data_IF_247913580333
#
_entry.id   IF_247913580333
#
_cell.length_a   1.000
_cell.length_b   1.000
_cell.length_c   1.000
_cell.angle_alpha   90.00
_cell.angle_beta   90.00
_cell.angle_gamma   90.00
#
_symmetry.space_group_name_H-M   'P 1'
#
loop_
_entity.id
_entity.type
_entity.pdbx_description
1 polymer ?
#
# COMPACT_ATOMS: atom_id res chain seq x y z
N UNK A 1 22.25 -12.34 -28.23
CA UNK A 1 23.28 -12.45 -27.29
C UNK A 1 23.35 -11.01 -26.45
N UNK A 2 22.20 -10.85 -25.45
CA UNK A 2 22.29 -9.59 -24.57
C UNK A 2 22.63 -10.48 -23.05
N UNK A 3 22.38 -9.28 -21.95
CA UNK A 3 22.11 -9.86 -20.54
C UNK A 3 21.28 -11.07 -20.36
N UNK A 4 21.45 -11.47 -19.39
CA UNK A 4 20.60 -12.46 -19.15
C UNK A 4 19.13 -11.73 -18.29
N UNK A 5 18.02 -12.18 -18.14
CA UNK A 5 17.05 -11.42 -17.36
C UNK A 5 17.22 -11.86 -16.05
N UNK A 6 17.42 -10.94 -15.30
CA UNK A 6 17.36 -10.80 -13.54
C UNK A 6 16.18 -11.25 -13.48
N UNK A 7 15.46 -12.19 -12.64
CA UNK A 7 14.88 -13.01 -12.16
C UNK A 7 14.48 -12.11 -10.82
N UNK A 8 14.06 -11.72 -10.02
CA UNK A 8 14.21 -11.58 -8.63
C UNK A 8 12.70 -11.41 -7.75
N UNK A 9 12.84 -11.66 -6.54
CA UNK A 9 11.74 -12.30 -5.44
C UNK A 9 12.27 -11.67 -4.32
N UNK A 10 11.20 -10.70 -4.07
CA UNK A 10 11.32 -9.85 -2.88
C UNK A 10 10.25 -10.30 -1.60
N UNK A 11 10.26 -9.80 -0.82
CA UNK A 11 8.88 -9.88 0.60
C UNK A 11 8.15 -9.55 0.29
N UNK A 12 7.39 -8.03 -0.09
CA UNK A 12 6.70 -7.62 -0.06
C UNK A 12 6.42 -7.24 -1.36
N UNK A 13 5.11 -6.16 -1.99
CA UNK A 13 5.62 -5.06 -2.79
C UNK A 13 5.90 -3.90 -2.51
N UNK A 14 6.77 -3.54 -0.94
CA UNK A 14 7.01 -2.01 -0.54
C UNK A 14 8.40 -2.92 -0.90
N UNK A 15 8.90 -4.05 -0.55
CA UNK A 15 10.31 -4.15 -0.53
C UNK A 15 10.98 -4.38 -2.43
N UNK A 16 9.68 -5.06 -3.12
CA UNK A 16 9.85 -4.86 -5.09
C UNK A 16 10.13 -3.24 -5.09
N UNK A 17 9.66 -2.51 -4.32
CA UNK A 17 9.57 -0.85 -5.06
C UNK A 17 10.78 -0.55 -4.88
N UNK A 18 11.36 -0.81 -3.20
CA UNK A 18 12.32 -0.28 -2.70
C UNK A 18 13.72 -0.83 -3.93
N UNK A 19 13.68 -2.36 -3.97
CA UNK A 19 14.16 -2.79 -4.79
C UNK A 19 14.51 -2.02 -6.33
N UNK A 20 13.98 -1.77 -6.61
CA UNK A 20 13.74 -1.23 -7.86
C UNK A 20 14.39 0.08 -8.11
N UNK A 21 13.53 0.80 -6.58
CA UNK A 21 14.56 2.34 -7.07
C UNK A 21 16.23 1.98 -6.37
N UNK A 22 16.49 1.14 -5.56
CA UNK A 22 17.90 0.62 -5.23
C UNK A 22 18.47 0.26 -6.85
N UNK A 23 17.88 -0.61 -7.14
CA UNK A 23 18.70 -0.61 -8.63
C UNK A 23 18.73 0.17 -9.65
N UNK A 24 17.81 0.79 -9.60
CA UNK A 24 17.97 2.13 -10.69
C UNK A 24 19.13 2.99 -10.72
N UNK A 25 19.07 3.32 -9.01
CA UNK A 25 20.33 4.22 -8.61
C UNK A 25 21.47 3.35 -8.71
N UNK A 26 21.60 2.20 -8.83
CA UNK A 26 22.83 1.31 -8.93
C UNK A 26 23.25 1.38 -10.23
N UNK A 27 22.48 1.47 -11.29
CA UNK A 27 22.54 1.48 -12.53
C UNK A 27 22.44 2.66 -12.95
N UNK A 28 22.46 3.64 -12.59
CA UNK A 28 22.60 5.20 -12.94
C UNK A 28 24.44 5.27 -12.85
N UNK A 29 24.37 5.08 -11.53
CA UNK A 29 26.22 5.02 -10.39
C UNK A 29 26.91 3.92 -11.65
N UNK A 30 26.84 2.76 -12.16
CA UNK A 30 27.23 2.01 -12.63
C UNK A 30 27.46 2.38 -14.07
N UNK A 31 26.61 2.20 -14.55
CA UNK A 31 26.53 2.29 -16.82
C UNK A 31 25.90 3.56 -16.84
N UNK A 32 25.66 4.38 -16.36
CA UNK A 32 25.65 5.55 -16.14
C UNK A 32 24.21 6.15 -17.39
N UNK A 33 23.38 4.98 -16.90
CA UNK A 33 21.89 5.68 -17.89
C UNK A 33 20.94 6.36 -17.07
N UNK A 34 20.68 6.75 -17.69
CA UNK A 34 19.43 8.44 -17.08
C UNK A 34 18.31 7.77 -16.79
N UNK A 35 17.12 8.67 -15.94
CA UNK A 35 15.98 8.32 -15.71
C UNK A 35 14.80 8.05 -16.52
N UNK A 36 14.97 8.48 -18.00
CA UNK A 36 14.47 8.37 -19.18
C UNK A 36 14.59 6.95 -19.86
N UNK A 37 16.21 6.05 -19.14
CA UNK A 37 16.49 5.05 -19.51
C UNK A 37 15.76 3.84 -19.31
N UNK A 38 14.91 3.96 -18.23
CA UNK A 38 14.26 3.06 -17.46
C UNK A 38 12.86 3.19 -17.43
N UNK A 39 12.03 1.93 -17.33
CA UNK A 39 10.72 2.06 -17.45
C UNK A 39 10.21 0.91 -16.70
N UNK A 40 9.07 1.09 -15.54
CA UNK A 40 8.46 -0.09 -14.79
C UNK A 40 7.31 0.16 -15.27
N UNK A 41 6.76 -1.29 -15.53
CA UNK A 41 5.84 -1.78 -16.24
C UNK A 41 4.72 -3.24 -15.16
N UNK A 42 3.68 -2.30 -14.72
CA UNK A 42 2.94 -3.30 -14.35
C UNK A 42 1.54 -3.76 -14.91
N UNK A 43 1.05 -4.61 -14.14
CA UNK A 43 -0.58 -5.27 -15.07
C UNK A 43 -1.59 -4.29 -14.87
N UNK A 44 -1.47 -4.10 -13.23
CA UNK A 44 -3.23 -2.57 -12.99
C UNK A 44 -2.74 -1.51 -12.31
N UNK A 45 -3.57 -0.53 -12.40
CA UNK A 45 -2.95 1.09 -12.14
C UNK A 45 -2.48 0.56 -10.49
N UNK A 46 -3.57 -0.22 -9.94
CA UNK A 46 -2.98 -0.18 -8.16
C UNK A 46 -1.63 -0.44 -7.51
N UNK A 47 -0.99 -1.07 -8.65
CA UNK A 47 0.31 -1.69 -8.28
C UNK A 47 1.71 -0.35 -8.09
N UNK A 48 1.06 0.63 -9.16
CA UNK A 48 1.60 1.89 -9.40
C UNK A 48 2.33 2.56 -7.90
N UNK A 49 1.50 2.34 -6.73
CA UNK A 49 1.53 2.94 -5.66
C UNK A 49 3.05 2.56 -4.83
N UNK A 50 3.90 1.67 -4.58
CA UNK A 50 4.61 1.07 -4.28
C UNK A 50 5.98 1.38 -5.01
N UNK A 51 6.13 1.32 -6.23
CA UNK A 51 6.82 2.12 -7.00
C UNK A 51 6.91 3.71 -6.72
N UNK A 52 5.85 4.51 -6.84
CA UNK A 52 5.77 5.50 -6.87
C UNK A 52 6.29 6.46 -4.89
N UNK A 53 5.88 5.77 -3.99
CA UNK A 53 6.44 5.72 -2.80
C UNK A 53 8.24 5.44 -2.81
N UNK A 54 8.77 4.60 -3.45
CA UNK A 54 9.96 4.09 -3.32
C UNK A 54 10.40 4.76 -4.18
N UNK A 55 10.05 5.12 -5.49
CA UNK A 55 10.86 6.44 -5.97
C UNK A 55 11.31 8.00 -5.40
N UNK A 56 9.97 8.06 -5.03
CA UNK A 56 10.20 9.33 -4.09
C UNK A 56 10.81 9.69 -2.71
N UNK A 57 10.76 8.63 -2.12
CA UNK A 57 11.98 8.34 -1.04
C UNK A 57 13.14 8.65 -1.14
N UNK A 58 13.31 8.17 -2.83
CA UNK A 58 14.63 7.96 -2.96
C UNK A 58 15.22 9.21 -3.98
N UNK A 59 14.41 9.94 -3.93
CA UNK A 59 14.37 11.64 -4.43
C UNK A 59 14.65 10.99 -6.47
N UNK A 60 13.89 10.18 -6.30
CA UNK A 60 14.31 10.03 -8.12
C UNK A 60 12.58 10.29 -8.68
N UNK A 61 13.05 10.98 -9.81
CA UNK A 61 12.00 11.89 -10.63
C UNK A 61 11.43 11.00 -11.46
N UNK A 62 10.31 10.73 -11.60
CA UNK A 62 9.22 9.68 -12.30
C UNK A 62 8.56 10.60 -13.03
N UNK A 63 7.71 9.68 -14.13
CA UNK A 63 6.14 10.26 -14.63
C UNK A 63 5.25 9.00 -15.10
N UNK A 64 4.00 9.12 -14.70
CA UNK A 64 3.23 8.21 -15.15
C UNK A 64 2.84 8.03 -16.11
N UNK A 65 2.86 7.37 -17.27
CA UNK A 65 2.63 7.30 -18.56
C UNK A 65 1.00 6.74 -18.99
N UNK A 66 0.23 7.77 -19.57
CA UNK A 66 -1.34 7.39 -20.14
C UNK A 66 -2.28 7.19 -18.52
N UNK A 67 -1.38 7.86 -17.44
CA UNK A 67 -2.29 7.93 -16.11
C UNK A 67 -1.88 9.06 -15.10
N UNK A 68 -2.42 8.97 -13.87
CA UNK A 68 -2.35 9.70 -12.96
C UNK A 68 -1.55 9.36 -12.26
N UNK A 69 -0.93 9.78 -11.06
CA UNK A 69 -0.07 9.66 -9.65
C UNK A 69 -1.16 8.90 -8.43
N UNK A 70 -0.87 7.69 -8.29
CA UNK A 70 -2.19 7.11 -7.48
C UNK A 70 -2.79 8.22 -6.55
N UNK A 71 -2.07 8.63 -5.58
CA UNK A 71 -2.76 9.67 -4.90
C UNK A 71 -3.96 10.41 -5.22
N UNK A 72 -3.32 11.21 -6.65
CA UNK A 72 -4.13 11.95 -7.51
C UNK A 72 -5.70 11.69 -8.00
N UNK A 73 -5.65 9.95 -8.18
CA UNK A 73 -6.92 9.90 -8.41
C UNK A 73 -8.31 10.07 -7.78
N UNK A 74 -9.30 10.22 -8.94
CA UNK A 74 -10.49 10.82 -8.28
C UNK A 74 -10.61 10.10 -7.15
N UNK A 75 -10.97 8.55 -7.19
CA UNK A 75 -11.14 7.75 -5.81
C UNK A 75 -10.33 7.75 -4.79
N UNK A 76 -9.06 7.85 -4.73
CA UNK A 76 -8.47 8.39 -3.75
C UNK A 76 -8.22 8.97 -3.03
N UNK A 77 -8.62 10.53 -4.36
CA UNK A 77 -8.67 11.94 -3.03
C UNK A 77 -10.22 12.34 -2.22
N UNK A 78 -11.26 11.57 -2.83
CA UNK A 78 -12.68 11.41 -2.57
C UNK A 78 -12.16 10.44 -1.15
N UNK A 79 -11.89 9.36 -0.57
CA UNK A 79 -11.69 8.71 0.17
C UNK A 79 -10.64 8.98 1.49
N UNK A 80 -9.65 9.59 1.00
CA UNK A 80 -8.68 10.52 1.88
C UNK A 80 -9.61 11.75 2.34
N UNK A 81 -10.21 12.29 1.55
CA UNK A 81 -10.70 13.64 2.07
C UNK A 81 -11.59 12.98 3.37
N UNK A 82 -12.44 11.99 3.37
CA UNK A 82 -13.33 11.19 4.36
C UNK A 82 -12.44 11.10 5.68
N UNK A 83 -11.10 10.67 5.32
CA UNK A 83 -10.14 10.50 6.42
C UNK A 83 -10.02 11.71 6.99
N UNK A 84 -9.29 12.44 6.35
CA UNK A 84 -9.32 14.04 6.68
C UNK A 84 -9.92 15.20 7.51
N UNK A 85 -11.38 14.75 7.13
CA UNK A 85 -12.06 15.01 7.60
C UNK A 85 -12.46 15.14 8.78
N UNK A 86 -12.42 13.56 9.42
CA UNK A 86 -12.28 12.84 10.95
C UNK A 86 -11.35 13.84 11.48
N UNK A 87 -10.11 13.67 11.62
CA UNK A 87 -8.91 14.46 11.83
C UNK A 87 -9.47 15.87 12.08
N UNK A 88 -9.32 16.57 10.74
CA UNK A 88 -9.80 18.24 10.70
C UNK A 88 -10.93 18.48 10.11
N UNK A 89 -12.53 19.06 10.90
CA UNK A 89 -13.09 18.66 10.36
C UNK A 89 -13.71 20.11 9.38
N UNK A 90 -12.52 20.92 9.65
CA UNK A 90 -12.28 22.30 9.63
C UNK A 90 -11.32 22.75 8.15
N UNK A 91 -11.32 21.54 7.14
CA UNK A 91 -10.69 21.01 6.23
C UNK A 91 -11.46 21.57 5.14
N UNK A 92 -12.12 22.76 4.79
CA UNK A 92 -13.14 22.90 3.99
C UNK A 92 -13.00 22.54 2.49
N UNK A 93 -11.78 22.46 1.64
CA UNK A 93 -11.87 21.20 0.67
C UNK A 93 -12.23 19.83 0.66
N UNK A 94 -11.81 18.96 1.63
CA UNK A 94 -12.11 17.81 2.00
C UNK A 94 -13.22 17.92 2.32
N UNK A 95 -14.12 18.48 3.09
CA UNK A 95 -15.36 18.40 3.63
C UNK A 95 -16.21 18.56 2.39
N UNK A 96 -16.26 20.00 1.47
CA UNK A 96 -17.08 20.28 -0.19
C UNK A 96 -16.95 18.78 -0.35
N UNK A 97 -16.08 18.01 -0.61
CA UNK A 97 -15.70 16.91 -1.32
C UNK A 97 -16.48 15.60 -1.31
N UNK A 98 -16.76 15.37 0.02
CA UNK A 98 -17.43 14.18 0.52
C UNK A 98 -18.63 14.89 1.15
N UNK A 99 -19.30 15.73 1.45
CA UNK A 99 -20.44 16.20 1.94
C UNK A 99 -21.61 15.43 1.34
N UNK A 100 -21.62 15.24 -0.10
CA UNK A 100 -22.62 14.67 -0.88
C UNK A 100 -22.33 13.20 -2.10
N UNK A 101 -21.31 13.02 -1.70
CA UNK A 101 -20.30 11.58 -2.63
C UNK A 101 -20.14 10.42 -0.85
N UNK A 102 -20.95 9.66 -1.29
CA UNK A 102 -21.76 9.26 -1.64
C UNK A 102 -23.25 10.02 -1.71
N UNK A 103 -24.16 9.66 -2.80
CA UNK A 103 -25.04 11.15 -2.76
C UNK A 103 -26.18 10.74 -1.89
N UNK A 104 -26.40 12.26 -1.19
CA UNK A 104 -26.93 12.07 0.09
C UNK A 104 -28.35 12.93 0.22
N UNK A 105 -28.73 13.77 -1.42
CA UNK A 105 -29.53 15.02 -1.43
C UNK A 105 -28.98 16.08 -1.02
N UNK A 106 -27.50 16.56 -0.47
CA UNK A 106 -27.06 17.72 -0.31
C UNK A 106 -26.52 18.43 -1.19
N UNK A 107 -27.92 18.99 -2.31
CA UNK A 107 -27.33 19.64 -3.60
C UNK A 107 -26.50 20.76 -3.44
N UNK A 108 -25.66 20.87 -4.89
CA UNK A 108 -24.65 22.27 -4.40
C UNK A 108 -25.11 23.27 -4.18
N UNK A 109 -26.47 23.93 -4.77
CA UNK A 109 -26.53 24.92 -3.94
C UNK A 109 -27.04 25.14 -2.31
N UNK A 110 -27.11 24.07 -2.16
CA UNK A 110 -27.01 24.14 -0.12
C UNK A 110 -25.74 24.30 0.08
N UNK A 111 -24.95 23.47 -0.42
CA UNK A 111 -23.27 23.84 -0.13
C UNK A 111 -22.96 25.06 -0.27
N UNK A 112 -23.14 25.81 -1.32
CA UNK A 112 -23.13 27.01 -1.87
C UNK A 112 -23.47 28.23 -0.55
N UNK A 113 -24.43 27.63 -0.33
CA UNK A 113 -24.96 28.91 1.16
C UNK A 113 -24.54 28.27 2.09
N UNK A 114 -24.33 27.30 2.30
CA UNK A 114 -23.10 27.29 3.74
C UNK A 114 -22.22 27.47 3.62
N UNK A 115 -21.71 27.88 2.59
CA UNK A 115 -20.05 28.44 2.53
C UNK A 115 -20.44 30.02 2.73
N UNK A 116 -21.00 30.42 1.86
CA UNK A 116 -21.72 31.88 2.07
C UNK A 116 -21.68 32.31 3.49
N UNK A 117 -22.56 31.76 4.32
CA UNK A 117 -22.85 31.72 5.76
C UNK A 117 -21.93 31.36 6.65
N UNK A 118 -20.64 30.94 6.41
CA UNK A 118 -19.31 30.51 6.47
C UNK A 118 -18.73 31.65 6.70
N UNK A 119 -18.52 32.07 5.58
CA UNK A 119 -17.52 33.80 5.26
C UNK A 119 -18.40 34.62 6.03
N UNK A 120 -19.40 35.16 5.70
CA UNK A 120 -20.34 36.27 6.31
C UNK A 120 -20.76 36.43 8.43
N UNK A 121 -20.51 34.69 8.64
CA UNK A 121 -20.23 34.94 9.88
C UNK A 121 -18.89 34.77 10.79
N UNK A 122 -17.80 34.44 9.59
CA UNK A 122 -16.63 34.87 10.29
C UNK A 122 -16.21 32.85 10.99
N UNK A 123 -17.22 32.00 10.59
CA UNK A 123 -16.89 30.43 11.17
C UNK A 123 -16.46 29.76 10.20
N UNK A 124 -16.19 28.60 10.36
CA UNK A 124 -15.97 27.43 10.08
C UNK A 124 -16.98 26.80 8.78
N UNK A 125 -16.88 26.00 7.90
CA UNK A 125 -18.09 25.55 7.06
C UNK A 125 -18.72 24.64 8.31
N UNK A 126 -18.15 23.66 8.77
CA UNK A 126 -18.30 22.35 9.62
C UNK A 126 -19.19 22.97 10.38
N UNK A 127 -19.33 24.34 10.83
CA UNK A 127 -19.75 25.42 11.94
C UNK A 127 -21.53 25.33 11.96
N UNK A 128 -21.16 25.26 10.36
CA UNK A 128 -22.35 25.99 9.32
C UNK A 128 -23.60 24.49 9.63
N UNK A 129 -22.81 23.69 9.64
CA UNK A 129 -23.31 22.64 9.02
C UNK A 129 -23.87 22.22 10.08
N UNK A 130 -22.96 22.27 11.28
CA UNK A 130 -23.70 21.81 12.82
C UNK A 130 -25.01 22.59 13.18
N UNK A 131 -24.56 23.55 13.10
CA UNK A 131 -25.72 24.75 13.51
C UNK A 131 -26.63 24.63 12.42
N UNK A 132 -27.21 24.03 11.34
CA UNK A 132 -27.96 23.94 10.04
C UNK A 132 -29.50 24.76 9.93
N UNK A 133 -29.98 24.20 11.55
CA UNK A 133 -30.96 24.83 11.70
C UNK A 133 -31.11 26.63 11.98
N UNK A 134 -30.41 27.04 12.63
CA UNK A 134 -30.12 28.35 12.90
C UNK A 134 -29.59 28.62 11.65
N UNK A 135 -29.21 28.60 10.28
CA UNK A 135 -28.67 28.89 8.93
C UNK A 135 -29.91 28.78 8.23
N UNK A 136 -31.49 28.06 8.50
CA UNK A 136 -32.23 28.28 8.09
C UNK A 136 -32.50 26.90 7.04
N UNK A 137 -31.66 26.06 7.04
CA UNK A 137 -31.79 24.57 6.20
C UNK A 137 -33.41 24.07 7.02
N UNK A 138 -34.19 23.30 6.22
CA UNK A 138 -35.66 22.79 6.38
C UNK A 138 -35.94 21.42 5.66
N UNK A 139 -36.48 20.74 6.07
CA UNK A 139 -37.01 19.50 5.16
C UNK A 139 -35.60 18.40 5.35
N UNK A 140 -35.93 17.62 3.95
CA UNK A 140 -35.24 16.67 3.74
C UNK A 140 -33.46 17.20 3.63
N UNK A 141 -33.34 18.36 3.36
CA UNK A 141 -31.97 18.82 3.46
C UNK A 141 -31.66 19.12 4.41
N UNK A 142 -32.17 19.47 5.70
CA UNK A 142 -31.78 19.32 6.92
C UNK A 142 -31.36 18.38 7.34
N UNK A 143 -32.34 17.38 7.37
CA UNK A 143 -32.17 15.88 7.69
C UNK A 143 -31.10 15.38 7.39
N UNK A 144 -30.50 15.36 6.38
CA UNK A 144 -29.57 14.65 5.24
C UNK A 144 -28.28 15.08 5.75
N UNK A 145 -28.17 16.81 6.10
CA UNK A 145 -27.26 17.85 6.52
C UNK A 145 -26.58 17.11 8.18
N UNK A 146 -27.77 17.68 8.97
CA UNK A 146 -27.74 16.23 10.51
C UNK A 146 -27.18 14.78 10.65
N UNK A 147 -28.03 14.29 9.44
CA UNK A 147 -27.42 13.05 9.68
C UNK A 147 -25.85 12.85 9.28
N UNK A 148 -25.34 13.41 8.31
CA UNK A 148 -24.11 13.65 7.64
C UNK A 148 -23.57 13.95 9.00
N UNK A 149 -23.57 15.13 9.57
CA UNK A 149 -22.90 15.75 10.96
C UNK A 149 -23.22 14.10 12.00
N UNK A 150 -23.85 13.91 12.23
CA UNK A 150 -23.53 12.86 12.94
C UNK A 150 -23.13 11.61 13.00
N UNK A 151 -22.71 11.34 11.38
CA UNK A 151 -22.26 10.07 11.00
C UNK A 151 -20.56 10.30 11.22
N UNK A 152 -20.00 12.11 10.65
CA UNK A 152 -18.59 12.12 10.96
C UNK A 152 -18.45 12.24 12.58
N UNK A 153 -19.65 12.97 13.73
CA UNK A 153 -18.89 12.73 14.81
C UNK A 153 -18.67 11.59 15.28
N UNK A 154 -19.68 10.54 15.14
CA UNK A 154 -19.77 8.88 15.02
C UNK A 154 -18.42 8.56 14.91
N UNK A 155 -17.67 8.67 13.93
CA UNK A 155 -16.70 8.52 13.04
C UNK A 155 -15.08 8.93 13.84
N UNK A 156 -15.49 10.05 14.44
CA UNK A 156 -14.19 10.70 14.85
C UNK A 156 -14.11 10.29 16.05
N UNK A 157 -14.97 9.85 16.94
CA UNK A 157 -15.00 9.39 18.10
C UNK A 157 -13.98 8.32 18.46
N UNK A 158 -14.17 7.23 17.42
CA UNK A 158 -13.00 6.23 16.66
C UNK A 158 -11.63 6.33 17.07
N UNK A 159 -11.69 7.29 16.81
CA UNK A 159 -10.05 8.27 16.30
C UNK A 159 -8.97 7.77 17.99
N UNK A 160 -9.48 7.62 18.70
CA UNK A 160 -9.05 7.86 20.55
C UNK A 160 -8.83 6.48 20.35
N UNK A 161 -9.28 5.16 19.92
CA UNK A 161 -9.46 3.89 20.30
C UNK A 161 -9.39 2.92 19.36
N UNK A 162 -9.06 3.24 17.84
CA UNK A 162 -9.04 2.46 17.12
C UNK A 162 -7.39 2.87 16.02
N UNK A 163 -6.91 1.70 15.30
CA UNK A 163 -5.81 2.41 14.44
C UNK A 163 -6.27 3.25 13.48
N UNK A 164 -5.49 3.72 12.42
CA UNK A 164 -5.59 4.02 10.89
C UNK A 164 -6.50 2.92 9.92
N UNK A 165 -6.15 2.24 10.50
CA UNK A 165 -6.97 0.67 9.44
C UNK A 165 -8.32 0.81 9.88
N UNK A 166 -8.22 0.37 10.74
CA UNK A 166 -10.07 -0.04 11.33
C UNK A 166 -10.68 1.40 11.29
N UNK A 167 -10.14 2.13 11.76
CA UNK A 167 -11.09 3.64 11.27
C UNK A 167 -11.43 3.88 9.57
N UNK A 168 -10.35 3.45 8.57
CA UNK A 168 -10.30 3.66 7.07
C UNK A 168 -11.38 2.35 6.86
N UNK A 169 -11.35 1.24 7.09
CA UNK A 169 -12.52 0.26 6.71
C UNK A 169 -13.55 0.29 6.93
N UNK A 170 -14.11 0.91 8.39
CA UNK A 170 -14.93 1.36 9.10
C UNK A 170 -16.26 2.35 8.15
N UNK A 171 -14.94 3.48 8.12
CA UNK A 171 -15.78 4.63 7.42
C UNK A 171 -16.14 4.16 5.25
N UNK A 172 -15.57 3.02 4.90
CA UNK A 172 -15.59 2.99 3.94
C UNK A 172 -16.81 1.86 4.06
N UNK A 173 -17.38 0.88 4.65
CA UNK A 173 -18.62 0.32 5.22
C UNK A 173 -19.85 1.48 5.48
N UNK A 174 -19.63 2.13 6.30
CA UNK A 174 -20.74 3.01 6.80
C UNK A 174 -21.07 3.86 5.47
N UNK A 175 -20.43 4.76 4.57
CA UNK A 175 -20.83 5.32 4.09
C UNK A 175 -20.86 5.23 2.63
N UNK A 176 -20.83 3.58 2.30
CA UNK A 176 -21.40 2.65 1.76
C UNK A 176 -20.36 2.95 0.15
N UNK A 177 -19.23 3.83 0.51
CA UNK A 177 -17.85 4.16 -0.63
C UNK A 177 -17.90 2.65 -1.53
N UNK A 178 -17.26 2.30 -0.63
CA UNK A 178 -16.74 0.66 -1.24
C UNK A 178 -17.68 -0.50 -1.96
N UNK A 179 -19.38 -0.27 -0.80
CA UNK A 179 -20.10 -1.12 -1.82
C UNK A 179 -20.56 0.12 -3.23
N UNK A 180 -20.59 1.21 -3.33
CA UNK A 180 -21.04 1.57 -4.37
C UNK A 180 -20.08 1.23 -5.75
N UNK A 181 -18.83 1.39 -5.56
CA UNK A 181 -17.92 0.62 -6.84
C UNK A 181 -17.44 -0.71 -6.87
N UNK A 182 -17.73 -1.30 -5.89
CA UNK A 182 -17.90 -2.71 -5.76
C UNK A 182 -19.28 -3.02 -6.90
N UNK A 183 -20.30 -2.32 -6.74
CA UNK A 183 -21.58 -2.76 -7.86
C UNK A 183 -21.31 -2.21 -8.96
N UNK A 184 -20.47 -1.26 -9.64
CA UNK A 184 -19.94 -0.76 -10.58
C UNK A 184 -18.83 -1.84 -11.25
N UNK A 185 -19.82 -2.52 -12.52
CA UNK A 185 -19.10 -3.47 -12.98
C UNK A 185 -18.09 -3.36 -14.02
N UNK A 186 -17.97 -2.24 -14.48
CA UNK A 186 -17.29 -1.37 -15.51
C UNK A 186 -15.92 -1.13 -15.34
N UNK A 187 -15.67 -1.60 -16.54
CA UNK A 187 -13.93 -1.58 -16.34
C UNK A 187 -12.75 -0.76 -15.57
N UNK A 188 -13.92 0.78 -15.85
CA UNK A 188 -13.09 1.44 -15.22
C UNK A 188 -13.82 1.34 -13.34
N UNK A 189 -14.88 1.21 -13.00
CA UNK A 189 -15.47 0.23 -11.67
C UNK A 189 -14.78 -0.14 -10.81
N UNK A 190 -13.93 -1.90 -11.65
CA UNK A 190 -13.45 -2.54 -11.36
C UNK A 190 -11.75 -1.52 -10.93
N UNK A 191 -11.25 -0.76 -12.10
CA UNK A 191 -9.93 -0.53 -11.19
C UNK A 191 -10.14 0.75 -9.98
N UNK A 192 -11.17 1.60 -10.17
CA UNK A 192 -11.56 2.23 -9.34
C UNK A 192 -11.83 1.68 -7.62
N UNK A 193 -12.30 0.13 -7.78
CA UNK A 193 -12.47 -0.56 -6.79
C UNK A 193 -10.84 -1.38 -6.04
N UNK A 194 -10.06 -1.53 -7.13
CA UNK A 194 -8.80 -2.08 -7.30
C UNK A 194 -7.76 -1.08 -6.27
N UNK A 195 -7.80 0.30 -6.67
CA UNK A 195 -7.50 1.50 -6.27
C UNK A 195 -7.27 1.86 -4.40
N UNK A 196 -8.76 1.38 -4.35
CA UNK A 196 -9.65 1.53 -2.76
C UNK A 196 -8.84 0.40 -1.87
N UNK A 197 -9.22 -0.39 -2.71
CA UNK A 197 -8.04 -1.60 -2.16
C UNK A 197 -6.78 -1.75 -1.60
N UNK A 198 -6.23 -1.29 -2.33
CA UNK A 198 -4.75 -1.23 -2.44
C UNK A 198 -4.23 0.20 -1.49
N UNK A 199 -5.37 1.32 -1.72
CA UNK A 199 -5.27 2.25 -0.25
C UNK A 199 -5.27 1.52 1.03
N UNK A 200 -6.56 0.62 1.37
CA UNK A 200 -6.72 0.27 2.69
C UNK A 200 -5.64 -1.03 2.79
N UNK A 201 -5.03 -1.73 1.93
CA UNK A 201 -3.71 -2.90 2.36
C UNK A 201 -2.93 -1.85 2.61
N UNK A 202 -2.33 -0.59 1.88
CA UNK A 202 -1.07 0.11 2.33
C UNK A 202 -1.24 0.88 3.44
N UNK A 203 -2.65 0.92 4.14
CA UNK A 203 -3.40 1.78 5.76
C UNK A 203 -2.75 0.03 6.36
N UNK A 204 -3.17 -0.59 6.02
CA UNK A 204 -2.56 -2.22 6.83
C UNK A 204 -1.44 -2.47 7.41
N UNK A 205 -0.55 -2.10 5.93
CA UNK A 205 0.80 -2.68 5.90
C UNK A 205 1.46 -1.75 7.02
N UNK A 206 0.90 -0.70 6.74
CA UNK A 206 1.69 0.27 7.43
C UNK A 206 1.82 0.26 8.94
N UNK A 207 0.05 0.00 9.46
CA UNK A 207 -0.22 -0.12 10.65
C UNK A 207 0.21 -1.53 11.22
N UNK A 208 0.77 -2.14 10.40
CA UNK A 208 1.39 -3.87 10.75
C UNK A 208 3.30 -3.67 10.98
N UNK A 209 3.99 -2.75 10.07
CA UNK A 209 5.14 -2.35 10.45
C UNK A 209 5.31 -2.17 11.69
N UNK A 210 6.78 -2.63 11.47
CA UNK A 210 7.08 -2.21 12.93
C UNK A 210 7.62 -0.65 13.09
N UNK A 211 7.66 -0.45 13.63
CA UNK A 211 8.54 1.48 14.15
C UNK A 211 9.63 1.45 13.56
N UNK A 212 10.05 2.22 12.68
CA UNK A 212 11.22 1.91 12.72
C UNK A 212 12.16 3.04 13.45
N UNK A 213 12.19 2.29 14.43
CA UNK A 213 13.23 3.14 15.40
C UNK A 213 14.32 4.35 14.86
N UNK A 214 14.20 4.78 14.91
CA UNK A 214 15.54 5.93 14.28
C UNK A 214 16.85 5.27 14.93
N UNK A 215 17.40 4.34 14.30
CA UNK A 215 18.90 4.00 14.75
C UNK A 215 19.44 5.47 15.40
N UNK A 216 19.73 5.34 16.89
CA UNK A 216 20.39 6.45 17.38
C UNK A 216 22.21 6.02 17.40
N UNK A 217 22.45 5.51 16.06
CA UNK A 217 24.21 5.30 16.21
C UNK A 217 24.44 5.97 15.06
N UNK A 218 23.84 7.12 14.48
CA UNK A 218 25.00 8.20 14.08
C UNK A 218 25.53 9.44 14.91
N UNK A 219 26.60 8.27 15.44
CA UNK A 219 27.65 9.11 15.96
C UNK A 219 28.46 10.01 15.22
N UNK A 220 27.68 11.32 15.24
CA UNK A 220 28.60 12.10 14.19
C UNK A 220 30.58 12.31 14.91
N UNK A 221 31.29 11.83 14.30
CA UNK A 221 32.41 11.94 14.61
C UNK A 221 32.73 13.26 13.83
N UNK A 222 32.40 14.62 13.88
CA UNK A 222 32.89 15.49 13.46
C UNK A 222 33.34 16.26 14.67
N UNK A 223 34.70 16.96 14.17
CA UNK A 223 35.37 17.80 15.28
C UNK A 223 34.62 18.93 15.35
N UNK A 224 34.19 19.74 16.80
CA UNK A 224 34.03 21.04 17.05
C UNK A 224 35.07 22.10 16.62
N UNK A 225 34.11 22.96 16.06
CA UNK A 225 35.07 24.05 16.14
C UNK A 225 34.37 25.38 17.33
N UNK A 226 35.03 25.27 18.82
CA UNK A 226 35.29 26.33 19.81
C UNK A 226 34.21 27.62 19.28
N UNK A 227 33.32 27.48 20.05
CA UNK A 227 32.81 29.29 20.28
C UNK A 227 31.52 29.24 19.91
N UNK A 228 29.99 29.97 21.05
CA UNK A 228 29.29 30.45 21.42
C UNK A 228 27.56 29.74 22.51
N UNK A 229 28.59 29.87 23.19
CA UNK A 229 26.98 29.61 24.59
C UNK A 229 25.60 30.43 23.94
N UNK A 230 24.66 29.71 23.12
CA UNK A 230 23.41 30.64 23.12
C UNK A 230 22.34 29.70 23.63
N UNK A 231 21.91 30.13 25.10
CA UNK A 231 21.34 29.91 25.91
C UNK A 231 19.88 29.07 25.91
N UNK A 232 19.79 27.54 25.72
CA UNK A 232 18.46 27.41 25.23
C UNK A 232 17.67 26.88 27.20
N UNK A 233 17.47 28.13 27.57
CA UNK A 233 16.92 28.36 28.46
C UNK A 233 15.03 28.64 28.27
N UNK A 234 14.48 28.36 27.81
CA UNK A 234 12.82 27.87 28.01
C UNK A 234 12.00 26.95 27.43
N UNK A 235 11.59 26.01 28.24
CA UNK A 235 10.19 25.03 28.34
C UNK A 235 10.93 23.67 29.55
N UNK A 236 11.09 24.59 30.60
CA UNK A 236 10.56 23.49 31.85
C UNK A 236 10.43 24.42 32.89
N UNK A 237 9.19 24.42 33.26
CA UNK A 237 8.37 24.85 34.42
C UNK A 237 6.54 24.40 34.32
N UNK A 238 6.29 23.48 35.19
CA UNK A 238 5.00 23.36 35.39
C UNK A 238 4.75 22.28 34.51
N UNK A 239 4.83 20.71 35.62
CA UNK A 239 3.07 20.57 35.90
C UNK A 239 3.65 19.21 36.30
N UNK A 240 3.57 19.72 38.11
CA UNK A 240 3.60 18.49 38.93
C UNK A 240 2.17 17.70 38.74
N UNK A 241 2.15 16.54 38.83
CA UNK A 241 1.12 15.87 38.68
C UNK A 241 1.17 14.69 39.10
N UNK A 242 0.48 13.47 40.08
CA UNK A 242 0.61 12.78 40.84
C UNK A 242 0.41 11.56 39.72
N UNK A 243 1.88 10.38 40.06
CA UNK A 243 2.14 9.18 39.40
C UNK A 243 1.30 8.21 40.27
N UNK A 244 0.40 7.91 39.52
CA UNK A 244 -0.21 6.64 39.12
C UNK A 244 0.79 5.58 38.59
N UNK A 245 1.08 4.86 39.30
CA UNK A 245 2.20 4.02 38.65
C UNK A 245 1.26 2.97 37.79
N UNK A 246 1.11 3.19 36.49
CA UNK A 246 0.38 2.11 35.73
C UNK A 246 1.33 1.26 35.23
N UNK A 247 1.02 -0.19 35.17
CA UNK A 247 2.24 -1.34 34.74
C UNK A 247 2.47 -1.67 33.53
N UNK A 248 4.17 -1.72 33.41
CA UNK A 248 4.72 -1.71 32.16
C UNK A 248 4.25 -1.92 31.36
N UNK A 249 3.37 -3.06 30.94
CA UNK A 249 2.77 -3.48 29.83
C UNK A 249 1.85 -2.94 29.02
N UNK A 250 1.13 -2.34 30.09
CA UNK A 250 -0.08 -1.08 29.47
C UNK A 250 1.06 0.10 28.79
N UNK A 251 1.62 0.35 29.85
CA UNK A 251 2.28 1.68 28.78
C UNK A 251 2.73 1.29 27.62
N UNK A 252 3.57 0.13 27.01
CA UNK A 252 4.22 -0.18 25.71
C UNK A 252 2.89 -0.52 25.17
N UNK A 253 1.79 -1.15 25.29
CA UNK A 253 0.28 -1.18 24.08
C UNK A 253 -0.33 0.64 24.12
N UNK A 254 0.02 1.14 24.89
CA UNK A 254 -0.73 2.70 25.53
C UNK A 254 0.33 3.52 23.88
N UNK A 255 1.63 3.59 24.17
CA UNK A 255 2.44 4.24 23.15
C UNK A 255 2.55 4.04 21.55
N UNK A 256 2.56 2.61 21.58
CA UNK A 256 2.23 2.01 20.09
C UNK A 256 1.13 1.78 19.06
N UNK A 257 -0.11 2.19 20.21
CA UNK A 257 -1.25 2.97 19.68
C UNK A 257 -1.40 3.77 19.38
N UNK A 258 -0.66 4.81 19.94
CA UNK A 258 -0.12 6.71 19.43
C UNK A 258 0.35 6.94 18.26
N UNK A 259 1.44 6.14 17.66
CA UNK A 259 1.84 6.05 16.74
C UNK A 259 1.38 5.65 15.34
N UNK A 260 0.36 4.44 15.83
CA UNK A 260 -0.57 3.98 14.44
C UNK A 260 -1.47 4.94 14.16
N UNK A 261 -1.98 5.99 14.58
CA UNK A 261 -2.95 7.19 14.51
C UNK A 261 -3.42 7.25 12.86
N UNK A 262 -4.33 7.59 12.98
CA UNK A 262 -5.26 8.06 11.30
C UNK A 262 -4.36 9.38 10.64
N UNK A 263 -4.57 10.33 11.64
CA UNK A 263 -3.07 11.77 11.91
C UNK A 263 -1.72 11.23 11.55
N UNK A 264 -1.22 10.32 11.70
CA UNK A 264 0.18 10.23 11.34
C UNK A 264 0.25 9.55 10.46
N UNK A 265 -0.78 8.97 9.99
CA UNK A 265 -0.81 8.21 8.82
C UNK A 265 -1.09 9.23 7.31
N UNK A 266 -1.74 10.07 8.04
CA UNK A 266 -2.28 11.10 6.82
C UNK A 266 -1.33 12.26 6.38
N UNK A 267 -0.14 12.35 7.64
CA UNK A 267 1.04 13.29 7.58
C UNK A 267 1.95 12.84 6.81
N UNK A 268 2.08 11.34 6.47
CA UNK A 268 2.94 10.47 5.94
C UNK A 268 2.46 10.65 4.33
N UNK A 269 1.44 10.40 4.32
CA UNK A 269 0.57 10.68 2.51
C UNK A 269 0.61 12.13 1.85
N UNK A 270 0.24 12.94 3.00
CA UNK A 270 0.56 14.41 2.73
C UNK A 270 2.31 15.12 2.55
N UNK A 271 3.38 14.59 3.31
CA UNK A 271 4.43 14.72 2.39
C UNK A 271 4.50 14.12 1.28
N UNK A 272 4.21 12.82 0.90
CA UNK A 272 4.67 11.95 0.00
C UNK A 272 3.96 12.84 -1.21
N UNK A 273 2.53 13.39 -1.39
CA UNK A 273 1.99 14.45 -2.40
C UNK A 273 2.17 15.26 -2.51
N UNK A 274 3.21 16.05 -2.20
CA UNK A 274 3.85 17.36 -2.37
C UNK A 274 5.06 17.44 -3.19
N UNK A 275 5.29 16.54 -3.11
CA UNK A 275 6.20 16.28 -4.03
C UNK A 275 6.19 16.02 -5.80
N UNK A 276 4.95 15.99 -6.38
CA UNK A 276 4.35 15.97 -7.83
C UNK A 276 4.50 16.68 -8.73
N UNK A 277 5.23 17.96 -8.32
CA UNK A 277 4.74 18.94 -9.02
C UNK A 277 6.18 19.27 -9.93
N UNK A 278 6.36 18.35 -10.84
CA UNK A 278 7.66 18.67 -11.90
C UNK A 278 7.68 18.20 -13.00
N UNK A 279 7.76 19.05 -14.04
CA UNK A 279 7.76 19.19 -15.67
C UNK A 279 7.71 18.06 -16.50
N UNK A 280 7.14 17.87 -17.24
CA UNK A 280 7.04 16.66 -17.96
C UNK A 280 7.96 16.34 -18.92
N UNK A 281 8.53 17.02 -19.28
CA UNK A 281 10.28 17.20 -20.26
C UNK A 281 11.47 16.91 -19.56
N UNK A 282 11.50 16.55 -18.31
CA UNK A 282 12.73 16.39 -17.28
C UNK A 282 12.60 14.83 -17.58
N UNK A 283 14.42 14.39 -17.33
CA UNK A 283 15.19 13.23 -16.80
C UNK A 283 14.07 12.31 -15.93
N UNK A 284 12.95 11.41 -16.50
CA UNK A 284 12.21 10.89 -15.10
C UNK A 284 12.05 9.21 -16.04
N UNK A 285 11.76 8.58 -14.49
CA UNK A 285 11.87 7.17 -14.85
C UNK A 285 10.47 7.25 -15.25
N UNK A 286 9.68 6.30 -16.33
CA UNK A 286 8.48 5.60 -16.78
C UNK A 286 7.83 4.71 -16.24
N UNK A 287 6.43 5.15 -15.43
CA UNK A 287 5.41 3.76 -15.00
C UNK A 287 4.57 4.15 -15.92
N UNK A 288 4.17 2.85 -16.07
CA UNK A 288 3.08 2.80 -17.20
C UNK A 288 2.59 1.26 -17.10
N UNK A 289 0.93 1.30 -17.14
CA UNK A 289 0.53 -0.63 -17.23
C UNK A 289 1.45 -1.43 -18.74
N UNK A 290 1.37 -2.42 -18.55
CA UNK A 290 1.86 -3.27 -19.94
C UNK A 290 1.13 -2.96 -21.60
N UNK A 291 -0.36 -2.08 -21.28
CA UNK A 291 -1.00 -2.07 -22.45
C UNK A 291 -0.33 -0.55 -23.06
N UNK A 292 -0.23 0.08 -21.51
CA UNK A 292 0.45 1.78 -22.50
C UNK A 292 1.63 1.71 -22.73
N UNK A 293 2.55 0.48 -22.61
CA UNK A 293 3.59 0.59 -22.99
C UNK A 293 3.92 -0.21 -24.67
N UNK A 294 2.93 -0.63 -25.01
CA UNK A 294 3.02 -1.04 -26.56
C UNK A 294 3.26 -0.08 -27.86
N UNK A 295 4.43 -0.76 -28.36
CA UNK A 295 5.25 0.49 -29.53
C UNK A 295 6.32 0.88 -28.90
N UNK A 296 6.29 1.13 -27.37
CA UNK A 296 7.46 1.83 -26.80
C UNK A 296 8.41 0.88 -26.62
N UNK A 297 9.94 1.64 -26.34
CA UNK A 297 11.10 0.31 -25.89
C UNK A 297 12.12 1.37 -25.17
N UNK A 298 12.72 0.74 -24.56
CA UNK A 298 13.79 1.79 -23.14
C UNK A 298 14.60 0.66 -22.95
N UNK A 299 15.91 1.78 -22.79
CA UNK A 299 17.01 0.40 -22.42
C UNK A 299 16.86 -0.19 -20.99
N UNK A 300 16.39 0.09 -20.30
CA UNK A 300 16.01 -0.75 -18.90
C UNK A 300 14.52 -1.15 -18.74
N UNK A 301 14.12 -2.34 -18.29
CA UNK A 301 12.48 -2.40 -17.98
C UNK A 301 12.83 -3.30 -16.63
N UNK A 302 11.83 -2.89 -15.80
CA UNK A 302 11.02 -3.39 -14.89
C UNK A 302 9.66 -4.35 -15.16
N UNK A 303 9.92 -5.39 -15.62
CA UNK A 303 8.73 -6.21 -15.48
C UNK A 303 7.92 -6.53 -13.81
N UNK A 304 7.33 -5.74 -13.37
CA UNK A 304 6.73 -5.72 -11.76
C UNK A 304 5.49 -6.87 -11.73
N UNK A 305 5.25 -7.62 -10.23
CA UNK A 305 4.35 -7.72 -9.76
C UNK A 305 3.73 -9.44 -11.19
N UNK A 306 4.83 -10.06 -11.23
CA UNK A 306 4.98 -11.48 -11.37
C UNK A 306 4.32 -12.46 -10.92
N UNK A 307 3.30 -12.18 -10.78
CA UNK A 307 2.43 -13.10 -9.54
C UNK A 307 1.05 -14.04 -10.09
N UNK A 308 0.68 -15.21 -9.45
CA UNK A 308 -0.68 -15.75 -10.33
C UNK A 308 -1.67 -14.83 -9.65
N UNK A 309 -2.44 -14.59 -10.27
CA UNK A 309 -3.97 -13.89 -10.03
C UNK A 309 -3.40 -12.44 -10.04
N UNK A 310 -2.29 -11.85 -10.19
CA UNK A 310 -1.68 -10.72 -10.96
C UNK A 310 -1.51 -10.52 -11.74
N UNK A 311 -0.59 -10.79 -12.52
CA UNK A 311 -0.43 -11.58 -14.05
C UNK A 311 0.37 -12.49 -14.16
N UNK A 312 -0.17 -13.75 -14.77
CA UNK A 312 -1.80 -13.21 -15.14
C UNK A 312 -3.39 -12.78 -14.28
N UNK A 313 -4.00 -12.03 -14.97
CA UNK A 313 -4.90 -11.21 -13.61
C UNK A 313 -6.06 -12.56 -13.52
N UNK A 314 -6.45 -12.66 -12.15
CA UNK A 314 -7.17 -13.74 -11.49
C UNK A 314 -8.42 -13.53 -12.60
N UNK A 315 -8.84 -12.70 -13.03
CA UNK A 315 -10.45 -12.78 -13.77
C UNK A 315 -10.00 -13.53 -15.48
N UNK A 316 -8.69 -13.12 -15.85
CA UNK A 316 -8.25 -13.47 -17.18
C UNK A 316 -8.02 -14.88 -16.80
N UNK A 317 -7.75 -16.07 -16.08
CA UNK A 317 -7.45 -17.20 -15.83
C UNK A 317 -8.66 -17.97 -16.18
N UNK A 318 -9.78 -17.75 -16.28
CA UNK A 318 -10.72 -18.92 -16.13
C UNK A 318 -11.42 -19.19 -17.73
N UNK A 319 -10.53 -18.67 -18.80
CA UNK A 319 -11.11 -19.12 -20.49
C UNK A 319 -9.69 -18.48 -20.77
N UNK A 320 -9.73 -20.26 -21.70
CA UNK A 320 -8.15 -20.23 -22.28
C UNK A 320 -7.55 -18.71 -23.44
N UNK A 321 -8.78 -18.34 -24.02
CA UNK A 321 -8.53 -17.15 -25.17
C UNK A 321 -8.08 -16.07 -24.19
N UNK A 322 -8.64 -15.47 -22.71
CA UNK A 322 -8.68 -14.54 -22.13
C UNK A 322 -7.02 -14.90 -21.70
N UNK A 323 -6.78 -16.42 -21.04
CA UNK A 323 -5.14 -16.04 -20.51
C UNK A 323 -4.21 -16.04 -21.77
N UNK A 324 -4.29 -16.76 -23.01
CA UNK A 324 -3.62 -16.27 -23.97
C UNK A 324 -3.56 -15.14 -24.27
N UNK A 325 -4.41 -13.70 -24.27
CA UNK A 325 -4.61 -12.51 -24.17
C UNK A 325 -3.19 -11.89 -23.50
N UNK A 326 -3.46 -12.42 -21.80
CA UNK A 326 -2.33 -12.19 -21.01
C UNK A 326 -0.63 -12.79 -21.15
N UNK A 327 -0.68 -13.79 -21.53
CA UNK A 327 0.82 -14.11 -22.30
C UNK A 327 1.29 -14.13 -23.47
N UNK A 328 0.02 -12.98 -24.33
CA UNK A 328 0.63 -11.74 -25.46
C UNK A 328 1.02 -10.66 -24.70
N UNK A 329 0.69 -10.18 -23.59
CA UNK A 329 1.03 -9.24 -22.67
C UNK A 329 2.40 -9.42 -22.05
N UNK A 330 2.50 -10.93 -21.82
CA UNK A 330 3.61 -11.13 -21.25
C UNK A 330 4.97 -10.99 -22.08
N UNK A 331 4.62 -11.40 -23.46
CA UNK A 331 5.45 -11.15 -24.57
C UNK A 331 6.01 -9.71 -24.86
N UNK A 332 4.85 -8.59 -24.69
CA UNK A 332 4.71 -7.19 -25.18
C UNK A 332 5.91 -6.89 -24.16
N UNK A 333 5.54 -7.30 -22.96
CA UNK A 333 7.19 -6.59 -21.56
C UNK A 333 8.04 -7.01 -21.94
N UNK A 334 7.99 -8.41 -22.30
CA UNK A 334 9.85 -8.78 -22.90
C UNK A 334 10.34 -8.44 -23.98
N UNK A 335 9.50 -7.58 -25.17
CA UNK A 335 9.99 -7.23 -26.06
C UNK A 335 10.09 -5.66 -25.51
N UNK A 336 9.80 -4.89 -24.60
CA UNK A 336 9.94 -3.72 -23.95
C UNK A 336 11.66 -3.34 -24.00
N UNK A 337 12.68 -4.01 -23.54
CA UNK A 337 13.33 -3.96 -23.36
C UNK A 337 15.03 -3.97 -24.60
N UNK A 338 15.73 -2.72 -24.66
CA UNK A 338 16.72 -3.25 -25.47
C UNK A 338 18.08 -3.64 -24.68
N UNK A 339 18.30 -3.47 -23.54
CA UNK A 339 19.52 -3.57 -22.90
C UNK A 339 19.08 -4.52 -21.24
N UNK A 340 18.90 -4.08 -20.33
CA UNK A 340 18.19 -4.51 -19.64
C UNK A 340 16.52 -5.14 -19.58
N UNK A 341 16.37 -6.25 -18.80
CA UNK A 341 15.21 -6.78 -18.12
C UNK A 341 15.19 -7.44 -16.72
N UNK A 342 14.43 -6.67 -15.70
CA UNK A 342 14.44 -7.24 -14.15
C UNK A 342 12.92 -7.93 -14.42
N UNK A 343 12.68 -8.84 -14.06
CA UNK A 343 11.38 -9.50 -13.60
C UNK A 343 11.24 -9.67 -12.00
N UNK A 344 10.30 -9.00 -11.68
CA UNK A 344 10.29 -8.96 -9.96
C UNK A 344 8.72 -9.98 -9.53
N UNK A 345 8.54 -10.17 -8.61
CA UNK A 345 7.32 -10.64 -7.62
C UNK A 345 7.69 -10.38 -6.03
N UNK A 346 6.42 -10.73 -5.77
CA UNK A 346 6.49 -10.28 -4.00
C UNK A 346 6.31 -11.69 -3.39
N UNK A 347 6.59 -12.10 -2.56
CA UNK A 347 6.43 -13.60 -1.87
C UNK A 347 5.00 -13.46 -1.34
N UNK A 348 4.49 -12.14 -0.58
CA UNK A 348 3.18 -11.96 0.40
C UNK A 348 2.88 -10.24 -0.47
N UNK A 349 1.40 -10.18 -0.30
CA UNK A 349 0.96 -8.88 -0.23
C UNK A 349 -0.18 -8.84 0.32
N UNK A 350 -0.76 -7.66 0.77
CA UNK A 350 -1.85 -7.80 1.48
C UNK A 350 -2.73 -7.43 0.41
N UNK A 351 -3.89 -8.19 0.62
CA UNK A 351 -5.26 -8.76 -0.06
C UNK A 351 -6.66 -8.23 0.95
N UNK A 352 -7.39 -7.23 0.57
CA UNK A 352 -8.68 -7.40 1.22
C UNK A 352 -8.56 -7.49 2.77
N UNK A 353 -7.41 -6.80 3.18
CA UNK A 353 -6.61 -6.72 5.13
C UNK A 353 -6.11 -7.87 5.48
N UNK A 354 -6.12 -8.86 4.47
CA UNK A 354 -5.38 -9.97 5.01
C UNK A 354 -3.91 -10.14 4.04
N UNK A 355 -2.44 -10.83 4.59
CA UNK A 355 -1.72 -10.99 4.10
C UNK A 355 -1.88 -12.15 3.61
N UNK A 356 -1.44 -12.25 1.87
CA UNK A 356 -1.46 -13.85 1.16
C UNK A 356 -0.18 -13.77 0.67
N UNK A 357 0.14 -15.13 0.85
CA UNK A 357 1.69 -15.86 -0.23
C UNK A 357 0.62 -15.93 -1.60
N UNK A 358 2.21 -15.69 -2.81
CA UNK A 358 1.57 -15.59 -3.77
C UNK A 358 2.69 -16.79 -4.45
N UNK A 359 2.28 -17.11 -5.55
CA UNK A 359 3.16 -18.00 -6.28
C UNK A 359 3.17 -17.14 -7.63
N UNK A 360 4.91 -17.59 -7.91
CA UNK A 360 5.03 -16.60 -9.06
C UNK A 360 4.49 -16.96 -10.20
N UNK A 361 4.73 -16.38 -11.30
CA UNK A 361 3.75 -16.25 -12.53
C UNK A 361 4.18 -17.12 -13.39
N UNK A 362 2.57 -18.47 -13.95
CA UNK A 362 3.05 -18.70 -14.67
C UNK A 362 3.91 -18.70 -16.10
N UNK A 363 3.95 -17.48 -16.25
CA UNK A 363 4.56 -16.79 -17.88
C UNK A 363 6.47 -17.36 -17.44
N UNK A 364 7.00 -17.12 -15.96
CA UNK A 364 7.99 -17.31 -15.38
C UNK A 364 8.54 -18.77 -15.92
N UNK A 365 7.27 -19.42 -15.99
CA UNK A 365 8.83 -20.69 -16.26
C UNK A 365 8.14 -21.48 -17.78
N UNK A 366 7.97 -20.39 -18.41
CA UNK A 366 7.75 -20.51 -20.13
C UNK A 366 9.28 -20.01 -20.82
N UNK A 367 10.02 -19.10 -19.90
CA UNK A 367 11.11 -18.36 -19.84
C UNK A 367 12.52 -19.93 -19.76
N UNK A 368 13.25 -20.03 -20.77
CA UNK A 368 14.16 -21.24 -20.80
C UNK A 368 15.09 -20.34 -19.31
N UNK A 369 15.77 -21.35 -19.33
CA UNK A 369 16.54 -21.18 -17.61
C UNK A 369 17.82 -20.94 -18.13
N UNK A 370 18.27 -21.18 -19.78
CA UNK A 370 19.47 -20.48 -20.06
C UNK A 370 19.62 -18.78 -20.44
N UNK A 371 18.63 -18.35 -20.17
CA UNK A 371 18.54 -16.84 -20.13
C UNK A 371 18.02 -16.33 -18.55
N UNK A 372 17.81 -17.03 -17.62
CA UNK A 372 17.78 -16.59 -16.52
C UNK A 372 18.88 -16.27 -15.69
N UNK A 373 18.99 -15.55 -15.17
CA UNK A 373 19.78 -14.86 -13.87
C UNK A 373 18.40 -15.04 -12.79
N UNK A 374 18.65 -16.10 -11.69
CA UNK A 374 17.93 -15.83 -10.81
C UNK A 374 18.83 -15.11 -9.15
N UNK A 375 18.98 -14.10 -9.41
CA UNK A 375 20.34 -13.61 -8.25
C UNK A 375 18.86 -13.20 -6.97
N UNK A 376 18.74 -13.62 -5.85
CA UNK A 376 18.26 -13.17 -5.05
C UNK A 376 18.17 -11.68 -4.22
N UNK A 377 17.18 -10.41 -3.74
CA UNK A 377 18.08 -9.73 -3.55
C UNK A 377 18.32 -9.30 -2.22
N UNK A 378 18.63 -10.86 -1.75
CA UNK A 378 19.68 -10.78 -0.17
C UNK A 378 20.83 -10.84 -0.62
N UNK A 379 21.68 -10.98 -1.75
CA UNK A 379 22.53 -11.59 -1.71
C UNK A 379 24.01 -10.47 -2.00
N UNK A 380 23.34 -9.64 -1.94
CA UNK A 380 24.33 -8.10 -2.58
C UNK A 380 25.15 -7.40 -1.29
N UNK A 381 24.41 -7.20 -0.60
CA UNK A 381 24.85 -6.62 0.79
C UNK A 381 25.79 -7.18 1.65
N UNK A 382 26.02 -8.43 1.36
CA UNK A 382 27.28 -9.24 2.15
C UNK A 382 28.47 -9.73 1.65
N UNK A 383 28.66 -9.62 0.63
CA UNK A 383 29.87 -9.38 0.02
C UNK A 383 31.11 -8.69 0.12
N UNK A 384 30.88 -7.97 1.22
CA UNK A 384 32.43 -6.96 0.94
C UNK A 384 32.51 -6.51 2.10
N UNK A 385 32.49 -7.56 3.65
CA UNK A 385 33.40 -7.67 4.59
C UNK A 385 33.79 -8.90 4.97
N UNK A 386 35.03 -9.59 4.28
CA UNK A 386 35.83 -10.19 5.46
C UNK A 386 35.15 -11.38 5.96
N UNK A 387 35.37 -12.64 5.12
CA UNK A 387 35.73 -13.88 5.33
C UNK A 387 36.65 -14.01 5.90
N UNK A 388 37.75 -13.30 6.07
CA UNK A 388 39.15 -13.64 6.35
C UNK A 388 39.61 -13.18 7.84
N UNK A 389 38.98 -12.55 8.57
CA UNK A 389 39.15 -12.51 10.27
C UNK A 389 38.82 -13.24 11.19
N UNK A 390 37.64 -13.99 10.76
CA UNK A 390 36.87 -14.93 11.44
C UNK A 390 37.54 -16.65 11.49
N UNK A 391 38.09 -16.29 10.18
CA UNK A 391 39.39 -17.70 10.28
C UNK A 391 40.30 -17.97 11.30
N UNK A 392 41.38 -16.35 11.51
CA UNK A 392 41.82 -16.24 12.04
C UNK A 392 41.91 -16.71 13.48
N UNK A 393 40.84 -16.41 14.07
CA UNK A 393 40.45 -16.36 16.06
C UNK A 393 40.44 -17.88 16.12
N UNK A 394 40.22 -18.63 14.93
CA UNK A 394 39.86 -20.49 15.45
C UNK A 394 40.92 -21.35 15.36
N UNK A 395 42.58 -20.68 15.67
CA UNK A 395 43.39 -21.53 15.71
C UNK A 395 43.92 -21.61 16.82
N UNK A 396 43.21 -22.36 18.12
CA UNK A 396 44.52 -22.18 19.19
C UNK A 396 43.67 -23.33 19.56
N UNK A 397 44.81 -24.83 19.20
CA UNK A 397 44.52 -25.94 19.91
C UNK A 397 43.99 -26.19 21.65
N UNK A 398 43.63 -26.80 21.81
CA UNK A 398 43.59 -27.84 23.01
C UNK A 398 42.84 -29.31 22.49
N UNK A 399 43.97 -30.46 23.09
CA UNK A 399 43.48 -32.09 22.28
C UNK A 399 42.67 -32.31 23.30
N UNK A 400 41.79 -33.57 23.61
CA UNK A 400 41.36 -34.27 24.22
C UNK A 400 40.32 -35.05 24.29
N UNK A 401 40.33 -36.48 23.32
CA UNK A 401 39.89 -37.85 23.49
C UNK A 401 38.19 -37.88 23.35
N UNK A 402 37.99 -38.70 22.47
CA UNK A 402 36.49 -39.73 22.53
C UNK A 402 35.72 -40.00 23.22
N UNK A 403 34.67 -39.82 23.37
CA UNK A 403 33.71 -41.03 23.54
C UNK A 403 32.26 -41.13 22.60
N UNK A 404 32.26 -41.94 21.71
CA UNK A 404 30.93 -42.70 21.53
C UNK A 404 29.88 -43.05 22.48
N UNK A 405 28.66 -42.47 22.50
CA UNK A 405 27.79 -43.80 22.83
C UNK A 405 26.10 -42.97 22.44
N UNK A 406 25.76 -44.41 21.32
CA UNK A 406 24.46 -43.96 21.00
C UNK A 406 23.55 -44.71 22.30
N UNK A 407 22.57 -43.59 22.14
CA UNK A 407 21.01 -43.91 22.91
C UNK A 407 19.77 -43.61 21.68
N UNK A 408 19.42 -45.30 21.49
CA UNK A 408 18.02 -45.32 21.29
C UNK A 408 16.93 -45.16 22.16
N UNK A 409 15.63 -44.63 22.50
CA UNK A 409 14.73 -44.69 23.11
C UNK A 409 13.36 -44.43 22.34
N UNK A 410 12.45 -44.88 22.18
CA UNK A 410 11.44 -45.61 21.51
C UNK A 410 10.89 -45.12 22.74
N UNK A 411 9.34 -43.94 22.53
CA UNK A 411 8.54 -44.25 23.84
C UNK A 411 6.93 -44.26 23.18
N UNK A 412 6.15 -44.94 22.89
CA UNK A 412 5.22 -44.74 22.60
C UNK A 412 4.26 -44.01 23.76
N UNK A 413 2.98 -42.97 22.83
CA UNK A 413 1.88 -42.61 23.87
C UNK A 413 0.89 -42.60 22.67
N UNK A 414 -0.37 -43.31 23.24
CA UNK A 414 -1.17 -43.44 22.80
C UNK A 414 -1.84 -42.67 22.23
N UNK A 415 -2.98 -42.79 21.35
CA UNK A 415 -3.96 -41.86 20.82
C UNK A 415 -4.90 -41.81 21.74
N UNK A 416 -6.15 -39.92 22.19
CA UNK A 416 -7.06 -40.02 22.69
C UNK A 416 -8.03 -40.29 21.94
N UNK A 417 -9.47 -40.54 21.78
CA UNK A 417 -10.57 -41.15 21.17
C UNK A 417 -11.55 -39.82 20.96
N UNK A 418 -12.05 -40.81 19.19
CA UNK A 418 -12.35 -40.11 18.16
C UNK A 418 -13.43 -39.15 18.50
N UNK A 419 -13.41 -37.80 18.08
CA UNK A 419 -14.69 -36.86 17.87
C UNK A 419 -15.15 -36.92 16.42
N UNK A 420 -16.66 -37.66 16.57
CA UNK A 420 -17.50 -37.70 15.54
C UNK A 420 -17.44 -36.34 14.58
N UNK A 421 -16.94 -37.39 13.31
CA UNK A 421 -17.86 -36.00 12.21
C UNK A 421 -18.59 -35.98 12.08
N UNK A 422 -19.48 -34.79 11.68
CA UNK A 422 -20.62 -34.19 11.51
C UNK A 422 -20.48 -34.11 9.61
N UNK A 423 -21.46 -34.63 9.49
CA UNK A 423 -21.12 -34.45 7.96
C UNK A 423 -21.72 -33.13 7.14
N UNK A 424 -21.27 -32.86 6.40
CA UNK A 424 -21.09 -31.43 5.45
C UNK A 424 -22.88 -31.82 4.72
N UNK A 425 -22.98 -30.84 4.57
CA UNK A 425 -24.77 -30.35 4.11
C UNK A 425 -24.54 -30.70 2.43
N UNK A 426 -25.38 -31.11 1.87
CA UNK A 426 -25.29 -31.81 0.92
C UNK A 426 -25.35 -30.58 -0.35
N UNK A 427 -24.91 -30.34 -1.61
CA UNK A 427 -25.02 -29.41 -2.17
C UNK A 427 -25.83 -30.00 -3.10
N UNK A 428 -27.27 -28.54 -2.97
CA UNK A 428 -28.54 -28.47 -4.25
C UNK A 428 -27.75 -28.07 -5.28
N UNK A 429 -27.55 -28.83 -6.30
CA UNK A 429 -27.37 -27.99 -7.99
C UNK A 429 -28.91 -27.26 -7.97
N UNK A 430 -28.44 -26.50 -9.29
CA UNK A 430 -29.08 -25.51 -9.93
C UNK A 430 -30.20 -26.42 -11.04
N UNK A 431 -31.62 -26.25 -10.31
CA UNK A 431 -33.20 -26.41 -11.02
C UNK A 431 -33.06 -26.33 -13.00
N UNK A 432 -33.28 -27.35 -13.55
CA UNK A 432 -33.42 -27.01 -14.99
C UNK A 432 -34.56 -26.24 -15.40
N UNK A 433 -33.88 -24.97 -16.09
CA UNK A 433 -35.56 -24.32 -16.76
C UNK A 433 -36.00 -25.39 -18.05
N UNK A 434 -36.84 -26.06 -17.58
CA UNK A 434 -38.11 -26.19 -19.15
C UNK A 434 -39.30 -26.20 -18.42
N UNK A 435 -39.96 -25.46 -18.95
CA UNK A 435 -41.52 -25.30 -19.46
C UNK A 435 -42.08 -24.18 -19.05
N UNK A 436 -41.74 -23.16 -19.93
CA UNK A 436 -43.67 -22.13 -20.39
C UNK A 436 -43.46 -22.13 -21.51
N UNK A 437 -44.60 -22.99 -21.63
CA UNK A 437 -45.52 -23.02 -23.13
C UNK A 437 -46.52 -22.28 -23.15
N UNK A 438 -46.39 -21.52 -24.26
CA UNK A 438 -47.89 -20.69 -25.01
C UNK A 438 -48.69 -20.86 -24.50
N UNK A 439 -48.85 -19.62 -24.51
CA UNK A 439 -50.45 -19.20 -24.84
C UNK A 439 -50.58 -17.71 -24.77
N UNK A 440 -50.66 -17.19 -26.11
CA UNK A 440 -51.67 -16.29 -26.88
C UNK A 440 -53.08 -16.53 -26.72
N UNK A 441 -54.01 -15.43 -27.06
CA UNK A 441 -53.96 -14.46 -27.98
C UNK A 441 -53.53 -12.94 -27.52
#
# INVERSE_FOLDING_TARGET
>A
TGEKIRLVRTMSDNDEGKFVADTIQEQKLRNHFQNKDFAILYRTNAQSRAFEEALRRMGIAYTIYGGMSFYQRKEIKDYVSYLRVLVNPAEEEALKRIINYPARGIGKTSVDRAILAANENNISFWEVLERAREFGYKGATLESIENFVLMIKSFSSMLQHKNAYDVAVHVGKQTSFVKELFNDKSTEGVARYENIQELLNSIKEWVESPLETMDENITFTGEEPAGEEIAVELFSKNNKTEQTEIPADTANEILDAEDKTLGAYLQQITLLTDADNKNADADTVKLMTIHAAKGLEFGCVFAAGLEESLFPNAMSINTREELEEERRLFYVVVTRAKQKLWITHANSRYRFGSLIQNEPSRFISEIPEEFLDRSSAGSSARSGLNSSAFERMRGGTFGGASRSTAWQAEKQYGAPPGKKQEAAPAYIGPIPQNKLKEHQP
#
